data_IF_789343036500
#
_entry.id   IF_789343036500
#
_cell.length_a   1.000
_cell.length_b   1.000
_cell.length_c   1.000
_cell.angle_alpha   90.00
_cell.angle_beta   90.00
_cell.angle_gamma   90.00
#
_symmetry.space_group_name_H-M   'P 1'
#
loop_
_entity.id
_entity.type
_entity.pdbx_description
1 polymer ?
#
# COMPACT_ATOMS: atom_id res chain seq x y z
N UNK A 1 -12.35 7.65 -9.65
CA UNK A 1 -11.42 6.48 -9.61
C UNK A 1 -9.83 7.00 -9.87
N UNK A 2 -9.43 6.06 -8.51
CA UNK A 2 -8.04 6.74 -8.42
C UNK A 2 -7.17 6.21 -9.45
N UNK A 3 -7.14 6.47 -10.65
CA UNK A 3 -6.14 5.79 -11.65
C UNK A 3 -5.42 4.84 -11.68
N UNK A 4 -3.97 4.35 -12.22
CA UNK A 4 -3.39 3.03 -11.86
C UNK A 4 -2.44 2.72 -10.72
N UNK A 5 -3.02 3.73 -9.93
CA UNK A 5 -2.41 3.22 -8.42
C UNK A 5 -3.31 3.34 -7.12
N UNK A 6 -2.25 3.17 -5.70
CA UNK A 6 -3.33 3.15 -4.62
C UNK A 6 -2.51 3.84 -3.74
N UNK A 7 -2.89 3.93 -2.52
CA UNK A 7 -1.90 4.91 -1.79
C UNK A 7 -1.68 4.16 -0.15
N UNK A 8 -0.93 4.14 0.46
CA UNK A 8 -0.53 3.81 1.96
C UNK A 8 -0.87 5.11 2.87
N UNK A 9 -1.54 4.32 3.28
CA UNK A 9 -2.80 5.18 4.75
C UNK A 9 -2.47 4.71 5.84
N UNK A 10 -1.86 5.78 7.01
CA UNK A 10 -2.26 5.58 8.55
C UNK A 10 -3.57 5.55 8.82
N UNK A 11 -4.36 4.29 9.21
CA UNK A 11 -5.30 4.10 10.14
C UNK A 11 -5.27 4.01 11.70
N UNK A 12 -6.26 4.73 12.60
CA UNK A 12 -6.46 4.33 13.94
C UNK A 12 -7.59 4.18 14.13
N UNK A 13 -8.58 3.25 14.85
CA UNK A 13 -9.61 3.14 15.45
C UNK A 13 -10.40 4.53 15.65
N UNK A 14 -11.87 4.84 15.21
CA UNK A 14 -12.85 5.95 15.82
C UNK A 14 -12.99 5.31 17.07
N UNK A 15 -13.19 7.03 17.23
CA UNK A 15 -13.92 7.25 18.84
C UNK A 15 -12.49 6.62 19.56
N UNK A 16 -11.17 6.59 19.19
CA UNK A 16 -10.06 6.14 20.32
C UNK A 16 -9.63 7.55 20.66
N UNK A 17 -8.40 7.36 21.22
CA UNK A 17 -8.07 9.13 21.48
C UNK A 17 -6.80 9.40 20.42
N UNK A 18 -6.52 8.40 19.52
CA UNK A 18 -5.64 8.68 18.41
C UNK A 18 -6.48 9.51 17.14
N UNK A 19 -6.58 10.64 17.02
CA UNK A 19 -7.25 11.32 16.37
C UNK A 19 -6.05 12.57 15.62
N UNK A 20 -5.53 12.21 15.61
CA UNK A 20 -4.38 12.78 14.78
C UNK A 20 -2.90 12.05 14.96
N UNK A 21 -2.01 12.69 13.96
CA UNK A 21 -0.23 12.28 14.07
C UNK A 21 0.44 12.28 15.39
N UNK A 22 0.08 13.56 15.95
CA UNK A 22 0.59 13.82 17.35
C UNK A 22 0.59 12.71 18.61
N UNK A 23 -1.24 12.85 18.53
CA UNK A 23 -1.70 11.87 19.64
C UNK A 23 -1.40 10.59 19.18
N UNK A 24 -0.56 9.96 18.14
CA UNK A 24 0.02 8.76 18.29
C UNK A 24 1.65 8.64 18.54
N UNK A 25 2.17 9.64 19.43
CA UNK A 25 3.07 9.75 19.61
C UNK A 25 3.10 8.66 21.14
N UNK A 26 4.32 7.94 21.31
CA UNK A 26 4.53 6.91 22.35
C UNK A 26 3.44 5.50 22.30
N UNK A 27 2.59 5.38 21.19
CA UNK A 27 1.66 4.36 20.84
C UNK A 27 2.13 3.03 20.24
N UNK A 28 1.07 2.27 20.10
CA UNK A 28 1.78 0.96 19.66
C UNK A 28 1.43 1.26 17.82
N UNK A 29 2.57 0.77 17.24
CA UNK A 29 1.95 0.80 15.74
C UNK A 29 2.09 -0.14 14.91
N UNK A 30 1.61 -0.80 13.90
CA UNK A 30 1.10 -1.64 13.27
C UNK A 30 2.13 -1.49 11.56
N UNK A 31 2.98 -2.20 11.06
CA UNK A 31 3.59 -2.46 9.94
C UNK A 31 3.25 -3.43 9.55
N UNK A 32 3.00 -3.99 7.79
CA UNK A 32 2.18 -4.95 7.26
C UNK A 32 3.27 -6.15 7.43
N UNK A 33 4.82 -5.85 6.46
CA UNK A 33 5.46 -7.14 6.85
C UNK A 33 6.81 -5.88 6.26
N UNK A 34 8.00 -6.93 6.00
CA UNK A 34 9.25 -6.11 5.67
C UNK A 34 9.23 -5.95 4.59
N UNK A 35 8.60 -6.53 3.38
CA UNK A 35 8.52 -6.51 1.74
C UNK A 35 7.66 -5.21 1.59
N UNK A 36 6.94 -5.13 2.26
CA UNK A 36 5.70 -4.27 1.73
C UNK A 36 5.99 -2.85 1.36
N UNK A 37 5.66 -2.64 0.48
CA UNK A 37 5.96 -0.98 -0.25
C UNK A 37 4.72 0.33 0.70
N UNK A 38 3.72 -0.40 0.59
CA UNK A 38 2.37 0.98 1.25
C UNK A 38 2.82 0.51 2.99
N UNK A 39 2.69 -0.31 3.54
CA UNK A 39 2.78 -1.28 4.73
C UNK A 39 3.93 -0.56 5.65
N UNK A 40 5.39 -0.84 4.99
CA UNK A 40 6.40 -0.87 5.80
C UNK A 40 7.90 0.60 5.00
N UNK A 41 8.08 0.27 3.83
CA UNK A 41 9.10 0.72 2.73
C UNK A 41 8.35 2.67 3.00
N UNK A 42 7.07 3.07 2.40
CA UNK A 42 6.33 4.45 2.42
C UNK A 42 6.33 4.50 3.76
N UNK A 43 5.87 4.59 5.03
CA UNK A 43 5.83 4.64 6.24
C UNK A 43 7.52 4.97 6.92
N UNK A 44 8.48 4.45 6.39
CA UNK A 44 9.98 4.37 6.48
C UNK A 44 10.71 5.50 5.98
N UNK A 45 10.21 6.30 4.97
CA UNK A 45 10.98 7.06 4.06
C UNK A 45 9.85 8.02 4.23
N UNK A 46 8.79 8.40 3.53
CA UNK A 46 7.73 8.97 3.42
C UNK A 46 6.82 9.91 4.61
N UNK A 47 6.35 8.42 5.63
CA UNK A 47 6.12 9.40 6.59
C UNK A 47 7.17 9.92 7.82
N UNK A 48 8.00 9.61 7.89
CA UNK A 48 9.53 9.80 9.15
C UNK A 48 10.05 10.97 8.44
N UNK A 49 9.66 11.47 6.88
CA UNK A 49 9.65 13.59 6.91
C UNK A 49 8.72 14.10 7.53
N UNK A 50 7.48 13.36 7.44
CA UNK A 50 6.77 14.23 8.32
C UNK A 50 6.15 14.27 9.48
N UNK A 51 7.24 13.13 10.63
CA UNK A 51 7.48 13.06 11.87
C UNK A 51 8.59 14.14 12.31
N UNK A 52 9.85 14.60 11.00
CA UNK A 52 11.03 14.42 11.34
C UNK A 52 11.71 13.76 12.04
N UNK A 53 11.77 12.41 12.25
CA UNK A 53 12.49 11.00 13.07
C UNK A 53 11.79 9.72 13.05
N UNK A 54 12.51 9.20 13.03
CA UNK A 54 12.85 7.21 12.25
C UNK A 54 11.05 7.29 13.49
N UNK A 55 10.46 6.12 13.19
CA UNK A 55 9.19 4.95 13.32
C UNK A 55 9.43 4.89 14.68
N UNK A 56 10.70 4.43 14.87
CA UNK A 56 11.24 3.66 16.51
C UNK A 56 11.32 4.67 17.49
N UNK A 57 11.59 5.78 17.11
CA UNK A 57 11.35 6.98 17.96
C UNK A 57 10.38 8.00 18.09
N UNK A 58 9.61 7.63 17.27
CA UNK A 58 8.27 8.53 17.30
C UNK A 58 7.19 7.71 18.26
N UNK A 59 6.69 6.20 17.63
CA UNK A 59 5.98 5.01 18.43
C UNK A 59 6.91 4.65 19.37
N UNK A 60 6.13 4.72 20.56
CA UNK A 60 6.64 3.55 21.59
C UNK A 60 6.36 2.34 21.61
N UNK A 61 6.56 1.43 20.05
CA UNK A 61 6.45 0.34 19.63
C UNK A 61 5.99 0.06 18.18
N UNK A 62 6.70 -0.55 17.57
CA UNK A 62 6.73 -0.57 16.26
C UNK A 62 6.56 -2.39 15.65
N UNK A 63 5.54 -2.92 15.46
CA UNK A 63 5.47 -4.17 14.96
C UNK A 63 5.15 -4.76 13.73
N UNK A 64 5.17 -6.03 13.29
CA UNK A 64 4.95 -6.18 12.40
C UNK A 64 3.38 -7.50 12.42
N UNK A 65 2.15 -6.95 11.86
CA UNK A 65 1.00 -7.82 12.14
C UNK A 65 0.70 -8.65 11.03
N UNK A 66 1.64 -9.14 10.21
CA UNK A 66 1.62 -10.06 8.79
C UNK A 66 1.14 -9.57 7.63
N UNK A 67 0.05 -8.79 7.33
CA UNK A 67 -0.57 -8.46 6.23
C UNK A 67 -1.29 -7.06 6.38
N UNK A 68 -1.97 -6.39 5.05
CA UNK A 68 -3.15 -5.42 5.21
C UNK A 68 -4.30 -5.44 6.08
N UNK A 69 -5.04 -6.47 5.67
CA UNK A 69 -5.76 -6.97 6.39
C UNK A 69 -5.74 -7.33 7.55
N UNK A 70 -4.56 -8.02 8.41
CA UNK A 70 -4.67 -8.59 9.79
C UNK A 70 -4.37 -6.83 10.24
N UNK A 71 -3.81 -6.06 9.55
CA UNK A 71 -3.51 -4.76 10.26
C UNK A 71 -4.58 -3.79 11.16
N UNK A 72 -5.85 -3.77 9.62
CA UNK A 72 -6.80 -3.74 9.94
C UNK A 72 -7.91 -3.74 11.15
N UNK A 73 -7.46 -5.09 10.68
CA UNK A 73 -8.72 -5.99 11.98
C UNK A 73 -7.92 -5.73 13.34
N UNK A 74 -6.78 -5.61 13.60
CA UNK A 74 -5.61 -5.58 14.65
C UNK A 74 -6.07 -3.57 15.22
N UNK A 75 -6.57 -2.91 14.48
CA UNK A 75 -7.15 -1.39 14.88
C UNK A 75 -8.03 -1.85 15.09
N UNK A 76 -9.05 -2.24 14.84
CA UNK A 76 -10.39 -1.97 14.69
C UNK A 76 -10.90 -3.01 15.87
N UNK A 77 -10.23 -4.15 16.01
CA UNK A 77 -9.82 -4.72 17.68
C UNK A 77 -9.14 -3.89 19.41
N UNK A 78 -8.13 -3.06 18.26
CA UNK A 78 -8.19 -2.45 19.52
C UNK A 78 -6.56 -2.75 20.17
N UNK A 79 -6.11 -3.99 19.01
CA UNK A 79 -4.68 -4.58 19.54
C UNK A 79 -3.69 -4.03 18.87
N UNK A 80 -3.65 -2.78 18.62
CA UNK A 80 -2.59 -1.87 18.16
C UNK A 80 -3.44 -0.82 17.93
N UNK A 81 -2.74 0.37 18.14
CA UNK A 81 -3.26 2.14 18.37
C UNK A 81 -3.37 2.45 16.62
N UNK A 82 -2.63 1.91 15.88
CA UNK A 82 -2.67 2.44 14.63
C UNK A 82 -1.99 1.50 13.68
N UNK A 83 -2.02 1.72 12.10
CA UNK A 83 -1.54 1.21 11.57
C UNK A 83 -1.38 1.08 10.05
N UNK A 84 -0.15 0.98 9.13
CA UNK A 84 0.07 1.60 7.93
C UNK A 84 -0.56 0.43 7.28
N UNK A 85 -1.74 0.69 6.29
CA UNK A 85 -2.08 -0.40 5.34
C UNK A 85 -2.61 0.46 3.42
N UNK A 86 -2.33 -0.63 2.96
CA UNK A 86 -3.01 -0.16 1.07
C UNK A 86 -4.05 0.34 1.58
N UNK A 87 -4.43 1.47 0.70
CA UNK A 87 -5.84 1.68 0.90
C UNK A 87 -7.00 0.77 -0.10
N UNK A 88 -6.70 0.29 -0.59
CA UNK A 88 -7.46 -0.64 -1.70
C UNK A 88 -7.46 -2.14 -0.75
N UNK A 89 -6.71 -2.24 0.09
CA UNK A 89 -6.42 -3.37 0.62
C UNK A 89 -7.72 -3.57 2.46
N UNK A 90 -7.38 -2.02 2.74
CA UNK A 90 -8.15 -1.59 3.40
C UNK A 90 -9.99 -1.91 2.78
N UNK A 91 -10.30 -1.43 1.76
CA UNK A 91 -11.28 -1.98 1.11
C UNK A 91 -12.06 -3.21 1.30
N UNK A 92 -10.88 -4.08 1.07
CA UNK A 92 -10.99 -5.33 1.05
C UNK A 92 -11.77 -5.60 2.74
N UNK A 93 -11.39 -4.95 3.36
CA UNK A 93 -12.11 -5.23 4.83
C UNK A 93 -13.19 -5.25 5.39
N UNK A 94 -13.18 -3.52 4.28
CA UNK A 94 -14.72 -3.01 4.46
C UNK A 94 -15.57 -4.19 3.87
N UNK A 95 -15.27 -4.14 2.52
CA UNK A 95 -16.54 -5.04 1.67
C UNK A 95 -17.02 -6.14 2.34
N UNK A 96 -15.95 -7.07 3.25
CA UNK A 96 -16.01 -8.01 3.97
C UNK A 96 -16.68 -8.20 5.18
N UNK A 97 -17.55 -6.95 5.52
CA UNK A 97 -17.85 -6.67 6.77
C UNK A 97 -16.89 -6.65 8.22
N UNK A 98 -15.59 -6.64 8.02
CA UNK A 98 -15.02 -6.68 8.98
C UNK A 98 -14.55 -5.19 9.85
N UNK A 99 -14.29 -4.75 8.81
CA UNK A 99 -14.30 -3.20 9.17
C UNK A 99 -15.24 -2.23 8.88
N UNK A 100 -15.39 -0.99 8.95
CA UNK A 100 -16.43 0.22 8.19
C UNK A 100 -15.46 1.21 7.80
N UNK A 101 -15.58 1.88 6.89
CA UNK A 101 -14.70 3.20 6.63
C UNK A 101 -15.27 4.82 7.59
N UNK A 102 -16.46 4.21 8.21
CA UNK A 102 -16.61 4.96 9.58
C UNK A 102 -16.11 4.70 10.83
N UNK A 103 -15.50 3.45 10.73
CA UNK A 103 -15.04 2.92 11.95
C UNK A 103 -13.69 3.61 12.33
N UNK A 104 -13.08 3.37 11.36
CA UNK A 104 -11.52 4.50 11.05
C UNK A 104 -11.19 6.06 10.69
N UNK A 105 -10.44 6.45 11.58
CA UNK A 105 -9.65 7.50 10.99
C UNK A 105 -8.85 7.53 10.20
N UNK A 106 -8.50 8.30 9.15
CA UNK A 106 -7.27 8.33 8.30
C UNK A 106 -6.34 9.50 8.95
N UNK A 107 -5.27 8.97 9.38
CA UNK A 107 -4.59 10.33 9.95
C UNK A 107 -3.29 10.77 8.63
N UNK A 108 -3.28 9.75 8.02
CA UNK A 108 -1.94 10.13 6.77
C UNK A 108 -2.61 9.30 5.68
N UNK A 109 -1.58 10.16 4.86
CA UNK A 109 -1.70 9.01 3.42
C UNK A 109 -0.45 9.77 2.66
N UNK A 110 -0.29 8.65 1.80
CA UNK A 110 0.98 8.41 1.11
C UNK A 110 0.65 9.37 -0.31
N UNK A 111 1.64 9.84 -0.99
CA UNK A 111 1.39 10.17 -3.20
C UNK A 111 1.26 8.76 -3.16
N UNK A 112 1.07 8.20 -4.19
CA UNK A 112 0.24 7.25 -5.25
C UNK A 112 1.31 6.40 -5.60
N UNK A 113 1.10 5.06 -5.70
CA UNK A 113 2.10 4.41 -5.56
C UNK A 113 1.25 3.16 -6.62
N UNK A 114 2.09 3.43 -7.69
CA UNK A 114 2.08 2.62 -8.96
C UNK A 114 1.28 0.85 -8.92
N UNK A 115 0.82 0.29 -9.08
CA UNK A 115 0.04 -1.06 -8.96
C UNK A 115 1.25 -2.10 -9.39
N UNK A 116 1.03 -3.00 -9.20
CA UNK A 116 2.43 -4.26 -9.03
C UNK A 116 2.15 -4.37 -10.90
N UNK A 117 3.15 -4.55 -12.05
CA UNK A 117 3.18 -4.65 -13.17
C UNK A 117 3.04 -5.92 -13.34
N UNK A 118 2.49 -6.71 -14.76
CA UNK A 118 2.25 -7.32 -15.56
C UNK A 118 3.76 -7.32 -16.54
N UNK A 119 4.60 -7.70 -16.30
CA UNK A 119 6.06 -8.06 -17.14
C UNK A 119 6.28 -9.22 -17.85
N UNK A 120 6.48 -9.09 -19.54
CA UNK A 120 7.07 -9.86 -19.90
C UNK A 120 8.93 -10.18 -19.87
N UNK A 121 9.27 -11.34 -20.05
CA UNK A 121 11.26 -11.39 -20.34
C UNK A 121 11.08 -10.28 -21.90
N UNK A 122 11.90 -9.62 -21.60
CA UNK A 122 12.58 -9.11 -23.06
C UNK A 122 13.12 -9.75 -24.25
N UNK A 123 13.61 -11.06 -24.14
CA UNK A 123 13.84 -12.21 -24.94
C UNK A 123 13.34 -12.77 -25.62
N UNK A 124 11.93 -12.37 -24.99
CA UNK A 124 10.76 -13.16 -26.02
C UNK A 124 10.94 -12.46 -27.46
N UNK A 125 10.67 -13.22 -28.78
CA UNK A 125 10.02 -12.97 -30.14
C UNK A 125 8.73 -11.16 -29.83
N UNK A 126 9.43 -10.46 -31.06
CA UNK A 126 8.62 -9.38 -31.06
C UNK A 126 6.83 -9.50 -31.04
N UNK A 127 7.12 -10.46 -31.79
CA UNK A 127 5.30 -10.70 -32.11
C UNK A 127 4.94 -11.69 -30.98
N UNK A 128 6.22 -11.90 -29.93
CA UNK A 128 4.65 -13.00 -28.61
C UNK A 128 4.99 -11.58 -27.74
N UNK A 129 5.86 -10.54 -27.76
CA UNK A 129 5.77 -9.39 -26.65
C UNK A 129 4.30 -8.43 -27.57
N UNK A 130 4.32 -8.24 -28.36
CA UNK A 130 3.16 -7.78 -29.07
C UNK A 130 1.74 -7.89 -28.50
N UNK A 131 1.69 -9.51 -29.36
CA UNK A 131 0.17 -10.30 -28.33
C UNK A 131 0.44 -10.53 -27.16
N UNK A 132 0.88 -10.59 -26.64
CA UNK A 132 0.65 -10.60 -24.77
C UNK A 132 0.36 -9.35 -24.52
N UNK A 133 1.25 -8.11 -25.12
CA UNK A 133 0.72 -6.37 -24.21
C UNK A 133 -0.93 -6.50 -24.99
N UNK A 134 -1.26 -6.87 -26.13
CA UNK A 134 -2.53 -6.17 -27.22
C UNK A 134 -3.67 -7.32 -25.94
N UNK A 135 -3.21 -8.68 -25.84
CA UNK A 135 -4.29 -9.57 -25.37
C UNK A 135 -4.41 -8.50 -23.90
N UNK A 136 -3.51 -8.25 -23.18
CA UNK A 136 -4.11 -7.62 -21.42
C UNK A 136 -4.65 -6.06 -21.80
N UNK A 137 -4.27 -5.57 -23.10
CA UNK A 137 -5.11 -4.07 -23.13
C UNK A 137 -6.50 -4.25 -23.90
N UNK A 138 -6.47 -5.27 -24.37
CA UNK A 138 -8.07 -5.61 -24.91
C UNK A 138 -9.00 -6.55 -23.64
N UNK A 139 -8.26 -6.88 -22.78
CA UNK A 139 -9.12 -7.55 -21.81
C UNK A 139 -10.49 -7.05 -21.45
N UNK A 140 -11.05 -6.14 -21.31
CA UNK A 140 -11.71 -5.30 -21.00
C UNK A 140 -13.28 -5.54 -21.72
N UNK A 141 -14.60 -6.20 -21.86
CA UNK A 141 -14.98 -6.66 -22.48
C UNK A 141 -15.07 -7.84 -23.41
N UNK A 142 -13.85 -8.64 -23.40
CA UNK A 142 -13.82 -9.70 -23.89
C UNK A 142 -14.47 -10.85 -22.87
N UNK A 143 -15.22 -11.62 -23.48
CA UNK A 143 -15.82 -12.75 -23.29
C UNK A 143 -15.28 -13.69 -22.29
N UNK A 144 -15.60 -13.88 -20.90
CA UNK A 144 -14.66 -14.71 -19.83
C UNK A 144 -13.59 -14.04 -19.06
N UNK A 145 -13.15 -12.72 -19.75
CA UNK A 145 -11.97 -11.95 -18.51
C UNK A 145 -12.71 -11.49 -17.42
N UNK A 146 -14.26 -10.96 -17.34
CA UNK A 146 -14.75 -10.32 -16.44
C UNK A 146 -13.77 -10.92 -14.80
N UNK A 147 -14.00 -12.39 -15.08
CA UNK A 147 -14.17 -13.00 -13.77
C UNK A 147 -12.28 -12.79 -13.39
N UNK A 148 -11.55 -12.72 -14.44
CA UNK A 148 -10.12 -12.32 -14.11
C UNK A 148 -9.49 -11.24 -13.69
N UNK A 149 -10.24 -10.23 -14.25
CA UNK A 149 -10.20 -8.39 -13.78
C UNK A 149 -11.41 -8.24 -12.35
N UNK A 150 -12.00 -9.31 -12.26
CA UNK A 150 -12.45 -9.12 -10.69
C UNK A 150 -11.09 -9.69 -9.55
N UNK A 151 -10.81 -10.72 -10.13
CA UNK A 151 -9.86 -11.55 -9.03
C UNK A 151 -8.51 -10.57 -9.09
N UNK A 152 -7.86 -9.90 -10.32
CA UNK A 152 -6.65 -8.61 -9.68
C UNK A 152 -7.85 -7.25 -9.30
N UNK A 153 -8.87 -6.98 -9.23
CA UNK A 153 -9.72 -5.91 -8.85
C UNK A 153 -9.45 -5.01 -9.73
N UNK A 154 -9.33 -4.92 -10.95
CA UNK A 154 -9.38 -3.79 -12.07
C UNK A 154 -10.01 -3.92 -13.18
N UNK A 155 -10.28 -2.81 -13.40
CA UNK A 155 -11.47 -2.53 -14.90
C UNK A 155 -10.67 -2.35 -16.36
N UNK A 156 -9.51 -2.57 -16.13
CA UNK A 156 -8.74 -2.46 -17.67
C UNK A 156 -6.91 -2.55 -17.28
N UNK A 157 -6.63 -3.08 -17.88
CA UNK A 157 -5.03 -2.94 -17.99
C UNK A 157 -4.73 -1.75 -18.48
N UNK A 158 -3.46 -0.64 -18.41
CA UNK A 158 -3.21 0.35 -18.67
C UNK A 158 -1.90 0.17 -19.50
N UNK A 159 -1.06 0.88 -20.05
CA UNK A 159 0.59 0.82 -20.38
C UNK A 159 1.34 1.29 -19.69
N UNK A 160 2.13 0.48 -18.93
CA UNK A 160 3.24 1.49 -17.80
C UNK A 160 4.47 1.68 -18.33
N UNK A 161 5.24 2.32 -17.96
CA UNK A 161 6.81 2.45 -18.22
C UNK A 161 7.49 2.20 -17.17
N UNK A 162 9.02 1.75 -17.19
CA UNK A 162 9.72 1.71 -16.11
C UNK A 162 9.65 3.16 -15.60
N UNK A 163 9.49 4.29 -15.63
CA UNK A 163 10.22 5.57 -15.34
C UNK A 163 8.57 5.75 -14.22
N UNK A 164 7.33 5.11 -14.28
CA UNK A 164 6.58 5.56 -13.33
C UNK A 164 6.76 4.51 -12.50
N UNK A 165 7.90 3.51 -12.35
CA UNK A 165 8.07 2.79 -10.67
C UNK A 165 9.58 3.58 -10.10
N UNK A 166 9.37 4.68 -10.60
CA UNK A 166 10.87 5.86 -9.98
C UNK A 166 10.38 6.15 -8.52
N UNK A 167 9.43 6.43 -8.14
CA UNK A 167 9.06 6.46 -6.43
C UNK A 167 9.15 5.55 -5.84
N UNK A 168 9.46 3.95 -6.33
CA UNK A 168 9.45 2.77 -5.66
C UNK A 168 11.04 2.56 -5.41
N UNK A 169 11.80 2.87 -6.85
CA UNK A 169 13.63 3.06 -6.27
C UNK A 169 14.11 4.40 -5.67
N UNK A 170 13.28 5.12 -5.79
CA UNK A 170 13.54 6.31 -4.95
C UNK A 170 13.93 6.07 -3.39
N UNK A 171 12.49 5.42 -2.93
CA UNK A 171 11.99 4.84 -1.55
C UNK A 171 12.84 3.72 -1.35
N UNK A 172 13.27 3.04 -1.73
CA UNK A 172 14.18 2.10 -1.61
C UNK A 172 15.75 2.44 -1.82
N UNK A 173 16.09 3.40 -2.41
CA UNK A 173 17.48 4.24 -1.99
C UNK A 173 17.58 4.71 -1.20
N UNK A 174 16.63 5.64 -0.28
CA UNK A 174 16.77 6.44 0.44
C UNK A 174 16.40 5.35 1.53
N UNK A 175 15.90 4.14 2.06
CA UNK A 175 16.12 3.08 2.97
C UNK A 175 17.44 3.01 3.31
N UNK A 176 18.37 2.31 2.07
CA UNK A 176 19.52 1.51 1.81
C UNK A 176 20.38 2.71 2.47
N UNK A 177 20.30 3.72 2.26
CA UNK A 177 21.30 5.37 2.57
C UNK A 177 20.95 5.46 4.28
N UNK A 178 20.30 5.34 4.60
CA UNK A 178 19.59 5.34 5.72
C UNK A 178 19.93 4.24 6.67
N UNK A 179 20.23 3.10 6.35
CA UNK A 179 20.96 1.87 7.31
C UNK A 179 22.26 2.12 6.70
N UNK A 180 22.91 3.04 6.04
CA UNK A 180 24.44 3.28 5.89
C UNK A 180 24.66 3.97 7.34
N UNK A 181 24.09 5.14 7.17
CA UNK A 181 24.42 6.33 8.37
C UNK A 181 23.88 5.98 9.80
N UNK A 182 23.27 4.53 9.87
CA UNK A 182 23.10 4.25 11.55
C UNK A 182 23.83 3.10 11.74
#
# INVERSE_FOLDING_TARGET
EEGPGYRGVLISKKGSKYTSIDSLKGSLVGLTDPGSTSGNLMPRVAFTRVIGMELEKFFGKVVYTGSHELSTVAVVQGKVDAAFVASHRFDNVVNKGEATLEGVNILWQSDPIPQDPFVYRNTLCDDIKANIRETFLDLKGQPGTQAFLDNVKSNTFVEMSSDDYNIIRDLKKAKDERKKSS
#
